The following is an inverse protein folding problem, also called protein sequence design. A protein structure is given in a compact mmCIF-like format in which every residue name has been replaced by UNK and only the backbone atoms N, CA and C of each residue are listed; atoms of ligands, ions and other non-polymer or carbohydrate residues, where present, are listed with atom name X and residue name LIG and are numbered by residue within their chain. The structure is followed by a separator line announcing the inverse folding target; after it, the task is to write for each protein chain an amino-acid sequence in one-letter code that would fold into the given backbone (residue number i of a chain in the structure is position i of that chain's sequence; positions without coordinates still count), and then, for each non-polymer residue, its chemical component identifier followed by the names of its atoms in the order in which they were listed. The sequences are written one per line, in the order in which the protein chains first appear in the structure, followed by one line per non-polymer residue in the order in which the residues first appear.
data_IF_546472851143
#
_entry.id   IF_546472851143
#
_cell.length_a   1.000
_cell.length_b   1.000
_cell.length_c   1.000
_cell.angle_alpha   90.00
_cell.angle_beta   90.00
_cell.angle_gamma   90.00
#
_symmetry.space_group_name_H-M   'P 1'
#
loop_
_entity.id
_entity.type
_entity.pdbx_description
1 polymer ?
#
# COMPACT_ATOMS: atom_id res chain seq x y z
N UNK A 1 -31.39 48.62 -11.99
CA UNK A 1 -30.57 47.69 -11.06
C UNK A 1 -30.72 46.31 -12.07
N UNK A 2 -29.68 45.79 -13.57
CA UNK A 2 -29.56 44.67 -13.99
C UNK A 2 -28.06 44.11 -13.91
N UNK A 3 -27.22 44.93 -12.93
CA UNK A 3 -26.01 44.17 -13.16
C UNK A 3 -25.41 43.65 -11.74
N UNK A 4 -26.21 43.61 -10.34
CA UNK A 4 -26.10 42.88 -9.00
C UNK A 4 -26.09 41.76 -9.04
N UNK A 5 -27.73 41.26 -9.81
CA UNK A 5 -27.68 40.01 -9.90
C UNK A 5 -26.28 38.72 -10.90
N UNK A 6 -25.83 39.32 -11.71
CA UNK A 6 -25.00 38.19 -12.36
C UNK A 6 -23.72 37.99 -11.14
N UNK A 7 -23.50 39.29 -10.08
CA UNK A 7 -22.20 39.40 -9.41
C UNK A 7 -22.53 37.69 -7.77
N UNK A 8 -24.07 37.67 -7.76
CA UNK A 8 -24.42 36.55 -6.87
C UNK A 8 -24.75 35.64 -7.52
N UNK A 9 -24.76 35.47 -8.99
CA UNK A 9 -24.55 33.85 -9.81
C UNK A 9 -23.29 33.10 -9.73
N UNK A 10 -22.12 33.97 -9.52
CA UNK A 10 -20.78 33.65 -9.47
C UNK A 10 -20.14 33.58 -8.15
N UNK A 11 -20.79 33.99 -6.83
CA UNK A 11 -20.60 33.27 -5.49
C UNK A 11 -21.17 31.95 -5.35
N UNK A 12 -21.86 31.74 -5.85
CA UNK A 12 -22.47 30.31 -5.47
C UNK A 12 -21.78 29.24 -6.10
N UNK A 13 -21.46 29.25 -7.11
CA UNK A 13 -20.68 28.16 -8.12
C UNK A 13 -19.10 28.15 -6.95
N UNK A 14 -18.43 28.51 -6.43
CA UNK A 14 -17.14 28.44 -5.88
C UNK A 14 -17.04 28.15 -4.38
N UNK A 15 -18.46 27.66 -3.77
CA UNK A 15 -18.74 27.03 -2.93
C UNK A 15 -19.07 25.09 -2.71
N UNK A 16 -19.40 24.65 -4.12
CA UNK A 16 -19.34 23.72 -4.44
C UNK A 16 -18.17 23.39 -4.31
N UNK A 17 -16.83 22.81 -3.18
CA UNK A 17 -16.04 22.30 -3.10
C UNK A 17 -16.38 20.42 -3.19
N UNK A 18 -16.54 19.98 -4.27
CA UNK A 18 -16.52 18.63 -4.12
C UNK A 18 -15.61 18.18 -3.49
N UNK A 19 -15.67 17.73 -2.39
CA UNK A 19 -14.77 16.98 -1.53
C UNK A 19 -14.74 15.12 -2.32
N UNK A 20 -13.87 14.84 -3.18
CA UNK A 20 -13.91 13.68 -3.39
C UNK A 20 -12.87 12.81 -2.42
N UNK A 21 -14.06 12.22 -1.71
CA UNK A 21 -13.68 10.78 -1.00
C UNK A 21 -13.11 9.47 -2.09
N UNK A 22 -11.94 9.31 -1.79
CA UNK A 22 -11.75 7.80 -2.06
C UNK A 22 -12.64 6.85 -2.15
N UNK A 23 -13.38 6.17 -3.07
CA UNK A 23 -14.54 5.29 -2.96
C UNK A 23 -13.53 4.11 -2.31
N UNK A 24 -14.34 3.94 -1.30
CA UNK A 24 -13.92 2.48 -0.07
C UNK A 24 -14.71 1.36 -0.43
N UNK A 25 -14.42 0.71 -1.35
CA UNK A 25 -15.54 -0.58 -1.84
C UNK A 25 -15.62 -1.95 -0.75
N UNK A 26 -15.46 -1.39 0.74
CA UNK A 26 -15.55 -2.18 1.52
C UNK A 26 -17.32 -2.64 1.80
N UNK A 27 -17.55 -4.44 1.59
CA UNK A 27 -18.95 -4.46 1.91
C UNK A 27 -18.85 -6.00 3.21
N UNK A 28 -19.72 -5.20 4.04
CA UNK A 28 -19.65 -5.94 5.41
C UNK A 28 -20.88 -6.82 5.21
N UNK A 29 -20.95 -8.06 5.77
CA UNK A 29 -22.42 -8.94 5.87
C UNK A 29 -21.75 -9.71 7.32
N UNK A 30 -22.79 -9.57 7.78
CA UNK A 30 -22.74 -10.01 9.60
C UNK A 30 -24.10 -10.40 9.44
N UNK A 31 -24.04 -11.92 9.89
CA UNK A 31 -25.17 -13.02 10.16
C UNK A 31 -26.35 -12.81 8.59
N UNK A 32 -25.54 -12.62 7.46
CA UNK A 32 -26.23 -12.88 6.00
C UNK A 32 -26.88 -11.61 5.98
N UNK A 33 -26.66 -10.62 6.36
CA UNK A 33 -27.32 -9.03 6.05
C UNK A 33 -25.74 -8.19 6.07
N UNK A 34 -25.99 -7.32 5.02
CA UNK A 34 -25.38 -6.30 4.63
C UNK A 34 -25.77 -5.52 5.68
N UNK A 35 -23.75 -4.65 6.11
CA UNK A 35 -24.20 -3.94 7.31
C UNK A 35 -23.51 -2.47 6.26
N UNK A 36 -24.19 -1.46 6.31
CA UNK A 36 -23.71 0.06 5.58
C UNK A 36 -22.85 0.87 6.28
N UNK A 37 -21.79 0.02 6.90
CA UNK A 37 -20.39 0.81 7.71
C UNK A 37 -19.37 0.69 7.65
N UNK A 38 -18.24 1.20 7.71
CA UNK A 38 -17.00 0.92 7.70
C UNK A 38 -16.21 0.21 8.61
N UNK A 39 -16.42 -0.59 8.62
CA UNK A 39 -14.77 -1.31 9.98
C UNK A 39 -13.56 -0.68 9.69
N UNK A 40 -13.10 -0.30 10.90
CA UNK A 40 -11.92 0.61 10.94
C UNK A 40 -11.14 -0.19 12.02
N UNK A 41 -11.53 -1.26 12.63
CA UNK A 41 -10.27 -1.97 13.57
C UNK A 41 -11.73 -3.02 13.92
N UNK A 42 -10.44 -4.47 14.23
CA UNK A 42 -10.89 -5.59 14.33
C UNK A 42 -10.12 -6.38 15.64
N UNK A 43 -11.04 -6.59 17.05
CA UNK A 43 -10.15 -7.36 17.90
C UNK A 43 -10.86 -8.42 18.06
N UNK A 44 -9.90 -9.74 17.63
CA UNK A 44 -10.25 -11.22 18.20
C UNK A 44 -9.80 -11.87 19.38
N UNK A 45 -10.81 -12.40 20.14
CA UNK A 45 -11.10 -12.94 21.13
C UNK A 45 -11.71 -14.22 21.10
N UNK A 46 -10.93 -15.39 21.03
CA UNK A 46 -11.54 -16.92 21.20
C UNK A 46 -12.36 -16.78 19.96
N UNK A 47 -13.69 -17.44 19.71
CA UNK A 47 -14.03 -18.19 18.45
C UNK A 47 -15.05 -16.44 18.01
N UNK A 48 -15.00 -15.11 19.06
CA UNK A 48 -15.62 -14.11 18.51
C UNK A 48 -14.87 -12.81 18.04
N UNK A 49 -15.26 -11.99 17.15
CA UNK A 49 -14.72 -10.88 16.69
C UNK A 49 -15.63 -9.74 17.28
N UNK A 50 -14.85 -8.42 17.56
CA UNK A 50 -15.44 -7.12 17.71
C UNK A 50 -15.00 -6.88 16.79
N UNK A 51 -15.78 -5.84 16.00
CA UNK A 51 -15.71 -5.06 15.06
C UNK A 51 -16.09 -3.75 15.35
N UNK A 52 -15.01 -2.69 15.03
CA UNK A 52 -15.27 -1.40 15.80
C UNK A 52 -15.28 -0.80 14.39
N UNK A 53 -16.73 0.29 14.41
CA UNK A 53 -16.70 0.83 12.57
C UNK A 53 -16.27 2.18 13.04
N UNK A 54 -16.25 3.13 12.13
CA UNK A 54 -15.55 4.15 11.91
C UNK A 54 -16.36 5.05 12.12
N UNK A 55 -18.21 4.86 12.73
CA UNK A 55 -19.14 5.87 13.17
C UNK A 55 -19.02 5.52 14.94
N UNK A 56 -17.47 5.35 15.13
CA UNK A 56 -17.06 5.15 16.65
C UNK A 56 -17.78 3.92 17.61
N UNK A 57 -19.26 3.24 16.52
CA UNK A 57 -19.78 2.36 16.87
C UNK A 57 -19.29 0.99 17.53
N UNK A 58 -19.40 -0.32 17.95
CA UNK A 58 -19.08 -1.75 18.11
C UNK A 58 -20.06 -2.66 18.02
N UNK A 59 -19.28 -3.49 17.47
CA UNK A 59 -20.70 -5.02 17.66
C UNK A 59 -19.63 -6.33 17.26
N UNK A 60 -19.84 -7.16 18.54
CA UNK A 60 -19.29 -8.46 18.66
C UNK A 60 -20.21 -9.77 18.12
N UNK A 61 -19.71 -10.18 17.47
CA UNK A 61 -20.01 -11.78 17.18
C UNK A 61 -19.36 -12.81 16.51
N UNK A 62 -20.25 -13.93 16.50
CA UNK A 62 -19.27 -15.00 15.78
C UNK A 62 -18.26 -14.73 14.55
N UNK A 63 -17.58 -14.88 14.40
CA UNK A 63 -16.68 -14.93 13.95
C UNK A 63 -16.94 -15.78 12.21
N UNK A 64 -17.41 -16.80 12.24
CA UNK A 64 -18.29 -17.83 11.46
C UNK A 64 -19.33 -16.81 10.73
N UNK A 65 -20.31 -16.16 11.56
CA UNK A 65 -21.08 -15.07 10.97
C UNK A 65 -20.48 -13.62 10.33
N UNK A 66 -19.40 -13.32 10.00
CA UNK A 66 -18.80 -12.11 10.04
C UNK A 66 -18.03 -12.49 8.60
N UNK A 67 -18.11 -11.91 7.07
CA UNK A 67 -17.93 -11.62 6.23
C UNK A 67 -17.66 -10.20 5.84
N UNK A 68 -16.48 -9.76 5.63
CA UNK A 68 -15.71 -8.28 5.16
C UNK A 68 -14.81 -8.46 4.22
N UNK A 69 -15.47 -8.01 2.81
CA UNK A 69 -14.47 -8.16 1.18
C UNK A 69 -14.25 -6.63 1.26
N UNK A 70 -13.05 -6.87 0.56
CA UNK A 70 -12.67 -5.32 0.06
C UNK A 70 -12.78 -5.28 -1.51
N UNK A 71 -13.29 -4.44 -2.02
CA UNK A 71 -13.21 -4.47 -3.53
C UNK A 71 -12.07 -3.35 -3.82
N UNK A 72 -11.41 -3.30 -5.09
CA UNK A 72 -10.60 -2.13 -5.33
C UNK A 72 -10.20 -2.41 -6.45
N UNK A 73 -11.03 -1.45 -7.74
CA UNK A 73 -10.57 -1.40 -9.09
C UNK A 73 -9.44 -1.66 -9.42
N UNK A 74 -8.74 -0.50 -8.55
CA UNK A 74 -7.17 -0.25 -8.88
C UNK A 74 -6.04 -1.02 -7.89
N UNK A 75 -5.39 -1.99 -8.20
CA UNK A 75 -4.20 -2.49 -7.46
C UNK A 75 -3.45 -1.23 -7.27
N UNK A 76 -2.52 -1.21 -6.32
CA UNK A 76 -1.16 -0.38 -5.94
C UNK A 76 -0.38 -1.06 -5.76
N UNK A 77 -0.01 -2.85 -6.00
CA UNK A 77 0.68 -3.35 -5.73
C UNK A 77 1.78 -3.47 -7.05
N UNK A 78 3.34 -3.61 -5.94
CA UNK A 78 4.25 -3.99 -6.50
C UNK A 78 4.13 -5.19 -7.61
N UNK A 79 3.93 -4.63 -9.10
CA UNK A 79 3.66 -5.27 -10.07
C UNK A 79 5.08 -5.93 -10.73
N UNK A 80 6.15 -5.46 -10.82
CA UNK A 80 7.74 -5.38 -10.89
C UNK A 80 8.76 -5.07 -10.02
N UNK A 81 10.43 -5.55 -10.07
CA UNK A 81 11.29 -5.52 -9.07
C UNK A 81 12.03 -4.55 -10.22
N UNK A 82 12.23 -3.67 -10.59
CA UNK A 82 13.21 -3.23 -11.63
C UNK A 82 14.93 -3.65 -10.97
N UNK A 83 15.31 -5.05 -11.08
CA UNK A 83 16.92 -4.74 -11.15
C UNK A 83 17.67 -4.35 -11.71
N UNK A 84 18.73 -3.34 -11.41
CA UNK A 84 19.87 -2.73 -12.42
C UNK A 84 20.04 -2.96 -13.03
N UNK A 85 20.36 -3.09 -14.38
CA UNK A 85 20.99 -3.69 -15.45
C UNK A 85 22.17 -3.92 -15.13
N UNK A 86 23.29 -4.41 -14.04
CA UNK A 86 24.42 -4.46 -14.38
C UNK A 86 25.56 -4.75 -15.34
N UNK A 87 24.62 -5.13 -16.41
CA UNK A 87 25.62 -5.54 -17.52
C UNK A 87 26.68 -4.43 -18.12
N UNK A 88 27.48 -4.73 -17.93
CA UNK A 88 28.96 -4.11 -19.05
C UNK A 88 30.00 -4.17 -18.09
N UNK A 89 30.08 -3.54 -16.66
CA UNK A 89 31.26 -3.50 -15.93
C UNK A 89 31.48 -4.21 -14.27
N UNK A 90 31.27 -5.06 -14.19
CA UNK A 90 31.71 -5.98 -12.86
C UNK A 90 32.80 -5.60 -11.92
N UNK A 91 32.41 -4.70 -11.29
CA UNK A 91 32.99 -3.81 -10.56
C UNK A 91 33.52 -4.53 -8.90
N UNK A 92 34.42 -5.64 -8.30
CA UNK A 92 34.17 -5.55 -7.50
C UNK A 92 34.57 -4.98 -6.10
N UNK A 93 33.46 -5.43 -5.10
CA UNK A 93 33.93 -4.59 -3.98
C UNK A 93 34.31 -5.72 -2.91
N UNK A 94 34.96 -5.22 -1.68
CA UNK A 94 34.94 -5.76 -0.40
C UNK A 94 33.58 -5.88 0.22
N UNK A 95 33.53 -6.54 1.91
CA UNK A 95 32.00 -5.93 2.45
C UNK A 95 32.00 -4.75 2.97
N UNK A 96 33.00 -4.12 3.16
CA UNK A 96 33.14 -2.79 3.43
C UNK A 96 32.94 -1.62 2.28
N UNK A 97 32.63 -1.79 0.82
CA UNK A 97 31.86 -1.26 -0.25
C UNK A 97 33.51 -0.81 -1.04
N UNK A 98 34.68 -1.40 -0.33
CA UNK A 98 36.09 -0.96 -0.71
C UNK A 98 36.19 -1.20 -2.50
N UNK A 99 36.33 -0.98 -3.79
CA UNK A 99 36.76 -1.17 -4.55
C UNK A 99 38.05 -1.87 -4.67
N UNK A 100 37.52 -2.96 -5.49
CA UNK A 100 38.95 -4.52 -5.51
C UNK A 100 39.05 -4.42 -6.64
N UNK A 101 38.81 -4.03 -7.51
CA UNK A 101 38.95 -4.14 -9.75
C UNK A 101 37.99 -4.79 -10.38
N UNK A 102 37.86 -5.32 -11.30
CA UNK A 102 37.40 -5.87 -12.46
C UNK A 102 37.39 -7.50 -12.47
N UNK A 103 38.49 -7.61 -12.37
CA UNK A 103 38.52 -9.23 -12.54
C UNK A 103 38.82 -9.61 -11.19
N UNK A 104 37.19 -10.63 -10.86
CA UNK A 104 36.85 -11.50 -9.61
C UNK A 104 38.41 -12.75 -9.77
N UNK A 105 39.00 -13.27 -10.77
CA UNK A 105 39.93 -14.31 -10.35
C UNK A 105 41.53 -13.54 -10.32
N UNK A 106 41.78 -12.50 -10.23
CA UNK A 106 42.93 -12.30 -9.38
C UNK A 106 42.57 -11.98 -7.79
N UNK A 107 41.65 -11.93 -7.35
CA UNK A 107 41.26 -11.80 -6.13
C UNK A 107 41.82 -13.16 -4.87
N UNK A 108 42.38 -12.61 -3.83
CA UNK A 108 42.16 -14.33 -3.09
C UNK A 108 40.55 -15.01 -2.62
N UNK A 109 40.29 -16.05 -1.83
CA UNK A 109 39.23 -16.45 -1.86
C UNK A 109 39.20 -15.60 -0.46
N UNK A 110 37.56 -15.37 -0.87
CA UNK A 110 36.57 -14.52 -0.14
C UNK A 110 35.66 -14.56 -0.82
N UNK A 111 34.47 -13.03 0.07
CA UNK A 111 33.39 -12.82 -0.36
C UNK A 111 33.60 -11.46 -0.47
N UNK A 112 32.96 -11.15 -1.78
CA UNK A 112 32.54 -9.87 -2.27
C UNK A 112 31.60 -9.61 -2.82
N UNK A 113 31.62 -8.59 -3.47
CA UNK A 113 30.12 -7.66 -4.13
C UNK A 113 30.34 -7.87 -5.69
N UNK A 114 29.85 -8.18 -6.26
CA UNK A 114 29.70 -8.37 -8.04
C UNK A 114 28.52 -8.32 -8.39
N UNK A 115 28.35 -6.89 -8.87
CA UNK A 115 27.44 -6.69 -9.30
C UNK A 115 26.12 -6.51 -8.61
N UNK A 116 25.89 -6.01 -7.44
CA UNK A 116 25.47 -5.85 -6.15
C UNK A 116 25.15 -7.38 -5.31
N UNK A 117 25.73 -8.58 -6.27
CA UNK A 117 25.06 -9.73 -5.27
C UNK A 117 26.34 -9.91 -4.38
N UNK A 118 26.51 -10.28 -3.17
CA UNK A 118 27.53 -11.62 -2.49
C UNK A 118 27.61 -12.71 -2.96
N UNK A 119 29.12 -13.10 -3.26
CA UNK A 119 29.90 -13.87 -4.57
C UNK A 119 30.95 -14.74 -3.46
N UNK A 120 31.11 -15.79 -3.80
CA UNK A 120 32.30 -16.41 -2.78
C UNK A 120 33.39 -17.06 -4.08
N UNK A 121 34.31 -16.22 -3.78
CA UNK A 121 35.89 -16.58 -4.92
C UNK A 121 36.60 -17.62 -3.87
N UNK A 122 36.20 -18.72 -4.41
CA UNK A 122 36.83 -19.43 -4.02
C UNK A 122 38.54 -20.85 -4.51
#
# INVERSE_FOLDING_TARGET
MKRKTFLCMFLMALLSGGTMYAETEQTVIINGTEIDKFVSNLTFNGNNVTLQFDDNTSLTEDMSKVSISLSYENTTGITNITSMDNSGKSKVYNLNGQYMGKDANALNKGVYIINGKKTVIK
#
